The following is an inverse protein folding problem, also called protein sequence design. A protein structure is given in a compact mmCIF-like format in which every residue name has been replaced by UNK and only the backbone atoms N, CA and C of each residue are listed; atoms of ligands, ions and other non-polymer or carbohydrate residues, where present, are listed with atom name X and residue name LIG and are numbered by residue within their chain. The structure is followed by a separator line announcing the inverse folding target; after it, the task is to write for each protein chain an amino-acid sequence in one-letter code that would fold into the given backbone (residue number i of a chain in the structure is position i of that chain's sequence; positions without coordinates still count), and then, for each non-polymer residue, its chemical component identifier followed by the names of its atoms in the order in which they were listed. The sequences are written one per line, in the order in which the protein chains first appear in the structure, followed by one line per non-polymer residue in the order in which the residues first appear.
data_IF_512195426342
#
_entry.id   IF_512195426342
#
_cell.length_a   1.000
_cell.length_b   1.000
_cell.length_c   1.000
_cell.angle_alpha   90.00
_cell.angle_beta   90.00
_cell.angle_gamma   90.00
#
_symmetry.space_group_name_H-M   'P 1'
#
loop_
_entity.id
_entity.type
_entity.pdbx_description
1 polymer ?
#
# COMPACT_ATOMS: atom_id res chain seq x y z
N UNK A 1 -17.59 30.16 1.48
CA UNK A 1 -18.57 29.10 2.15
C UNK A 1 -17.27 28.06 1.98
N UNK A 2 -16.56 27.99 3.46
CA UNK A 2 -15.61 26.94 3.64
C UNK A 2 -16.76 25.36 4.09
N UNK A 3 -16.96 24.53 2.90
CA UNK A 3 -17.12 22.84 3.11
C UNK A 3 -16.46 22.66 4.25
N UNK A 4 -16.96 22.03 4.86
CA UNK A 4 -16.67 21.14 6.16
C UNK A 4 -16.80 19.82 5.48
N UNK A 5 -15.74 20.01 4.88
CA UNK A 5 -15.64 18.49 3.93
C UNK A 5 -14.16 17.70 3.77
N UNK A 6 -13.85 16.88 3.82
CA UNK A 6 -12.38 16.18 3.63
C UNK A 6 -12.46 15.72 2.72
N UNK A 7 -11.21 15.89 1.86
CA UNK A 7 -10.65 16.19 0.39
C UNK A 7 -10.21 14.23 -0.04
N UNK A 8 -9.72 13.71 0.57
CA UNK A 8 -9.67 12.10 1.45
C UNK A 8 -10.35 11.82 2.21
N UNK A 9 -10.81 10.17 2.57
CA UNK A 9 -11.24 9.77 3.71
C UNK A 9 -10.33 8.08 3.85
N UNK A 10 -9.77 8.17 4.33
CA UNK A 10 -8.96 6.91 4.42
C UNK A 10 -9.81 5.91 5.88
N UNK A 11 -10.81 4.66 5.75
CA UNK A 11 -10.79 4.39 6.75
C UNK A 11 -9.71 3.13 7.16
N UNK A 12 -9.47 3.14 8.49
CA UNK A 12 -8.69 1.95 9.13
C UNK A 12 -9.56 1.04 9.18
N UNK A 13 -8.68 -0.44 8.77
CA UNK A 13 -8.69 -1.97 8.48
C UNK A 13 -9.84 -2.21 9.77
N UNK A 14 -9.82 -1.72 11.02
CA UNK A 14 -10.47 -2.20 11.98
C UNK A 14 -10.19 -1.23 13.13
N UNK A 15 -11.70 -0.44 13.82
CA UNK A 15 -11.57 0.21 14.94
C UNK A 15 -12.51 1.39 14.33
N UNK A 16 -12.27 2.33 15.13
CA UNK A 16 -13.18 3.81 14.59
C UNK A 16 -12.75 4.80 14.02
N UNK A 17 -11.29 4.54 13.52
CA UNK A 17 -10.68 5.66 13.54
C UNK A 17 -10.46 5.68 11.69
N UNK A 18 -10.67 7.21 10.92
CA UNK A 18 -10.62 7.48 9.57
C UNK A 18 -9.53 8.31 9.61
N UNK A 19 -8.83 8.55 8.41
CA UNK A 19 -7.76 8.86 8.14
C UNK A 19 -8.27 9.95 7.15
N UNK A 20 -8.30 11.76 7.23
CA UNK A 20 -8.91 12.08 6.50
C UNK A 20 -7.82 13.56 6.32
N UNK A 21 -8.00 13.91 4.76
CA UNK A 21 -7.09 14.95 4.17
C UNK A 21 -7.76 16.20 3.89
N UNK A 22 -7.77 17.40 4.26
CA UNK A 22 -8.22 18.59 3.77
C UNK A 22 -6.98 19.22 3.27
N UNK A 23 -7.29 20.02 1.59
CA UNK A 23 -6.52 20.09 0.81
C UNK A 23 -6.19 21.94 1.14
N UNK A 24 -6.71 22.49 1.98
CA UNK A 24 -6.42 23.75 3.09
C UNK A 24 -5.46 23.36 3.74
N UNK A 25 -5.22 21.80 4.64
CA UNK A 25 -3.97 21.32 5.55
C UNK A 25 -3.19 20.80 4.96
N UNK A 26 -2.51 21.37 4.11
CA UNK A 26 -1.79 19.96 3.08
C UNK A 26 -0.39 19.71 3.92
N UNK A 27 0.05 19.64 4.93
CA UNK A 27 1.31 19.38 5.49
C UNK A 27 0.41 18.64 7.16
N UNK A 28 -1.21 18.57 6.89
CA UNK A 28 -1.58 17.45 8.08
C UNK A 28 -2.23 16.70 7.65
N UNK A 29 -2.72 15.45 8.43
CA UNK A 29 -3.47 14.46 8.36
C UNK A 29 -3.94 14.64 9.79
N UNK A 30 -5.82 14.26 9.34
CA UNK A 30 -6.84 14.32 10.44
C UNK A 30 -6.91 12.94 10.75
N UNK A 31 -6.64 12.45 12.05
CA UNK A 31 -7.73 11.12 12.49
C UNK A 31 -9.05 11.49 13.09
N UNK A 32 -10.17 11.05 12.62
CA UNK A 32 -11.00 11.34 12.87
C UNK A 32 -11.66 10.10 13.32
N UNK A 33 -12.46 10.05 14.56
CA UNK A 33 -12.88 8.91 15.27
C UNK A 33 -14.48 9.38 15.12
N UNK A 34 -14.91 8.04 14.58
CA UNK A 34 -16.30 7.72 14.25
C UNK A 34 -17.25 7.49 15.78
N UNK A 35 -16.48 7.17 16.55
CA UNK A 35 -17.06 7.10 18.32
C UNK A 35 -17.55 8.47 19.12
N UNK A 36 -16.60 9.48 18.95
CA UNK A 36 -17.01 10.63 19.02
C UNK A 36 -17.22 11.65 18.71
N UNK A 37 -17.17 11.69 17.06
CA UNK A 37 -17.11 12.42 15.89
C UNK A 37 -16.11 13.94 15.69
N UNK A 38 -15.01 13.17 16.39
CA UNK A 38 -13.42 14.30 16.45
C UNK A 38 -12.76 13.89 15.54
N UNK A 39 -12.22 15.19 14.84
CA UNK A 39 -11.24 15.09 14.07
C UNK A 39 -9.26 15.82 14.97
N UNK A 40 -8.75 14.95 15.35
CA UNK A 40 -7.58 15.33 15.65
C UNK A 40 -6.06 15.30 14.77
N UNK A 41 -5.66 16.58 14.17
CA UNK A 41 -4.85 17.27 13.63
C UNK A 41 -3.71 16.80 13.76
N UNK A 42 -2.53 16.24 12.58
CA UNK A 42 -0.82 15.75 13.11
C UNK A 42 -0.61 16.38 11.91
N UNK A 43 0.85 17.49 12.00
CA UNK A 43 1.84 17.63 11.27
C UNK A 43 2.05 16.34 10.39
N UNK A 44 2.08 15.90 9.35
CA UNK A 44 2.94 14.79 8.72
C UNK A 44 3.93 15.53 7.61
N UNK A 45 3.90 16.93 7.50
CA UNK A 45 4.67 17.24 6.32
C UNK A 45 4.00 16.87 4.72
N UNK A 46 4.99 17.30 3.95
CA UNK A 46 4.08 16.93 2.82
C UNK A 46 3.82 15.93 2.28
N UNK A 47 2.89 14.85 2.83
CA UNK A 47 3.21 13.26 2.09
C UNK A 47 3.45 13.42 0.57
N UNK A 48 3.68 12.40 -0.12
CA UNK A 48 4.41 11.80 -1.50
C UNK A 48 3.01 11.30 -1.66
N UNK A 49 2.14 10.20 -1.15
CA UNK A 49 1.17 9.16 -1.26
C UNK A 49 -0.12 9.84 -0.23
N UNK A 50 -1.35 9.07 -0.95
CA UNK A 50 -2.17 8.70 0.13
C UNK A 50 -1.65 8.14 1.58
N UNK A 51 -2.45 8.29 2.73
CA UNK A 51 -1.80 7.32 3.59
C UNK A 51 -2.21 6.23 3.84
N UNK A 52 -1.62 4.74 4.19
CA UNK A 52 -1.81 3.68 4.22
C UNK A 52 -2.07 3.03 6.05
N UNK A 53 -2.80 2.45 6.26
CA UNK A 53 -3.28 2.04 7.86
C UNK A 53 -2.45 0.83 7.32
N UNK A 54 -2.03 0.79 8.93
CA UNK A 54 -1.17 -0.62 9.36
C UNK A 54 -2.31 -1.61 9.22
N UNK A 55 -1.88 -2.94 9.00
CA UNK A 55 -3.29 -3.85 8.89
C UNK A 55 -3.79 -4.26 10.39
N UNK A 56 -3.05 -3.87 11.66
CA UNK A 56 -3.95 -3.69 12.56
C UNK A 56 -4.99 -2.49 12.83
N UNK A 57 -4.96 -1.33 11.90
CA UNK A 57 -5.50 -0.17 12.21
C UNK A 57 -5.42 1.18 13.36
N UNK A 58 -3.83 0.61 13.54
CA UNK A 58 -3.85 1.46 14.75
C UNK A 58 -2.43 2.42 13.95
N UNK A 59 -1.79 2.36 13.09
CA UNK A 59 -0.82 2.88 12.47
C UNK A 59 -0.75 3.69 11.24
N UNK A 60 -0.52 4.76 11.06
CA UNK A 60 -0.82 5.35 9.58
C UNK A 60 0.38 5.52 9.08
N UNK A 61 0.70 5.03 8.12
CA UNK A 61 2.42 5.13 7.03
C UNK A 61 2.04 6.46 6.34
N UNK A 62 2.97 7.39 6.01
CA UNK A 62 2.70 8.03 4.97
C UNK A 62 4.60 8.12 4.21
N UNK A 63 4.08 8.25 2.94
CA UNK A 63 6.01 8.56 2.24
C UNK A 63 5.86 9.80 2.23
N UNK A 64 6.90 10.64 2.72
CA UNK A 64 7.50 11.67 2.63
C UNK A 64 8.45 12.62 2.21
N UNK A 65 8.77 13.90 1.34
CA UNK A 65 10.19 14.08 1.16
C UNK A 65 10.14 15.46 1.97
N UNK A 66 10.78 15.95 3.03
CA UNK A 66 10.95 16.66 3.74
C UNK A 66 12.36 17.15 3.87
N UNK A 67 12.48 18.61 3.44
CA UNK A 67 13.57 19.41 2.83
C UNK A 67 14.90 18.74 2.74
N UNK A 68 14.95 17.71 1.99
CA UNK A 68 16.15 17.52 1.26
C UNK A 68 16.25 15.62 1.89
N UNK A 69 15.47 15.26 2.64
CA UNK A 69 15.51 13.49 2.78
C UNK A 69 14.34 12.82 2.35
N UNK A 70 14.16 11.89 1.62
CA UNK A 70 12.99 10.70 1.32
C UNK A 70 13.06 10.06 2.57
N UNK A 71 11.69 9.05 2.93
CA UNK A 71 11.79 8.51 4.00
C UNK A 71 10.31 8.22 4.30
N UNK A 72 9.97 7.83 5.37
CA UNK A 72 8.46 7.55 5.80
C UNK A 72 8.32 8.22 7.28
N UNK A 73 7.25 8.38 7.31
CA UNK A 73 6.45 8.47 8.74
C UNK A 73 5.59 7.75 9.21
N UNK A 74 5.69 7.02 10.84
CA UNK A 74 4.52 6.00 11.15
C UNK A 74 3.83 7.01 12.00
N UNK A 75 2.65 7.14 12.06
CA UNK A 75 1.95 7.98 12.86
C UNK A 75 0.82 6.61 13.64
N UNK A 76 1.00 7.25 15.41
CA UNK A 76 -0.02 6.26 15.82
C UNK A 76 -0.84 6.89 16.25
N UNK A 77 -2.31 5.77 16.38
CA UNK A 77 -3.38 5.94 16.42
C UNK A 77 -3.23 7.62 17.52
N UNK A 78 -2.83 7.01 18.75
CA UNK A 78 -2.21 8.31 19.73
C UNK A 78 -1.38 9.39 19.39
N UNK A 79 -1.83 9.65 18.43
CA UNK A 79 -0.29 10.48 18.06
C UNK A 79 0.64 10.70 17.67
N UNK A 80 1.39 9.47 18.58
CA UNK A 80 2.73 9.69 18.78
C UNK A 80 3.41 9.73 16.85
N UNK A 81 3.96 10.09 16.40
CA UNK A 81 5.14 10.51 15.67
C UNK A 81 6.55 9.63 15.11
N UNK A 82 6.66 8.97 14.30
CA UNK A 82 7.84 8.75 13.70
C UNK A 82 8.03 8.72 12.74
N UNK A 83 9.13 9.53 12.09
CA UNK A 83 9.86 10.14 11.62
C UNK A 83 11.54 9.24 11.07
N UNK A 84 11.80 8.16 9.75
CA UNK A 84 12.11 7.67 9.27
C UNK A 84 13.03 8.03 8.14
N UNK A 85 14.17 9.00 8.25
CA UNK A 85 14.19 9.32 6.70
C UNK A 85 15.41 7.84 6.24
N UNK A 86 15.18 7.74 4.90
CA UNK A 86 16.32 6.54 4.12
C UNK A 86 17.11 7.38 2.77
N UNK A 87 18.04 6.84 2.77
CA UNK A 87 18.99 7.05 2.15
C UNK A 87 18.78 6.51 0.86
N UNK A 88 18.33 6.87 -0.28
CA UNK A 88 18.26 6.52 -1.39
C UNK A 88 18.84 6.44 -2.57
N UNK A 89 20.51 6.29 -1.94
CA UNK A 89 21.73 6.34 -2.72
C UNK A 89 21.85 4.78 -2.57
N UNK A 90 21.87 4.74 -1.15
CA UNK A 90 22.10 2.96 -0.31
C UNK A 90 20.53 2.11 -0.73
N UNK A 91 19.43 2.81 -1.26
CA UNK A 91 18.31 2.27 -1.34
C UNK A 91 17.90 2.89 -2.70
N UNK A 92 17.99 2.33 -4.18
CA UNK A 92 17.76 2.94 -4.93
C UNK A 92 16.02 2.66 -5.40
N UNK A 93 15.45 3.75 -5.77
CA UNK A 93 13.97 4.00 -5.77
C UNK A 93 13.72 5.05 -7.59
N UNK A 94 13.17 4.83 -7.89
CA UNK A 94 12.18 5.43 -9.05
C UNK A 94 10.83 5.17 -9.40
N UNK A 95 9.96 5.89 -10.48
CA UNK A 95 8.74 6.01 -10.85
C UNK A 95 7.71 5.46 -9.84
N UNK A 96 7.63 4.58 -9.05
CA UNK A 96 7.17 4.14 -7.82
C UNK A 96 8.34 3.99 -6.57
N UNK A 97 8.06 5.11 -5.81
CA UNK A 97 8.85 5.08 -4.89
C UNK A 97 8.14 5.35 -3.98
N UNK A 98 7.57 4.99 -2.80
CA UNK A 98 7.00 5.04 -1.72
C UNK A 98 7.13 3.70 -1.16
N UNK A 99 6.09 3.97 0.58
CA UNK A 99 6.70 3.11 1.56
C UNK A 99 5.32 2.17 1.21
N UNK A 100 4.96 0.68 1.41
CA UNK A 100 3.78 -0.06 1.89
C UNK A 100 4.01 -0.37 2.97
N UNK A 101 2.79 -1.32 3.56
CA UNK A 101 2.91 -2.09 4.73
C UNK A 101 2.83 -3.26 4.69
N UNK A 102 4.44 -4.05 5.25
CA UNK A 102 3.71 -5.30 5.55
C UNK A 102 2.99 -6.34 6.04
N UNK A 103 2.51 -7.64 5.79
CA UNK A 103 1.10 -7.98 6.05
C UNK A 103 0.87 -8.29 7.64
N UNK A 104 2.09 -8.17 8.32
CA UNK A 104 1.77 -8.26 9.52
C UNK A 104 2.13 -7.13 10.08
N UNK A 105 2.38 -6.04 9.80
CA UNK A 105 2.59 -4.89 10.14
C UNK A 105 3.56 -4.40 10.92
N UNK A 106 4.42 -5.21 10.90
CA UNK A 106 5.58 -5.30 11.97
C UNK A 106 6.70 -4.06 10.87
N UNK A 107 6.51 -4.52 9.72
CA UNK A 107 7.97 -3.49 8.93
C UNK A 107 7.14 -2.91 7.74
N UNK A 108 7.35 -1.77 7.04
CA UNK A 108 7.48 -1.25 5.87
C UNK A 108 8.51 -1.30 4.79
N UNK A 109 8.14 -1.41 3.17
CA UNK A 109 8.62 -2.07 2.39
C UNK A 109 8.85 -1.05 0.81
N UNK A 110 9.94 -0.63 0.81
CA UNK A 110 10.24 0.26 -0.16
C UNK A 110 10.84 -0.97 -1.21
N UNK A 111 10.32 -0.60 -2.62
CA UNK A 111 10.13 -1.23 -3.91
C UNK A 111 11.64 -0.46 -4.38
N UNK A 112 12.72 -1.24 -4.89
CA UNK A 112 13.91 -0.89 -5.02
C UNK A 112 14.14 -1.08 -6.41
N UNK A 113 14.93 0.24 -7.20
CA UNK A 113 15.39 -0.52 -9.00
C UNK A 113 16.70 -1.07 -8.85
N UNK A 114 16.62 -1.82 -10.13
CA UNK A 114 17.91 -2.50 -10.55
C UNK A 114 18.46 -1.62 -11.46
N UNK A 115 19.64 -1.03 -10.89
CA UNK A 115 20.26 0.35 -11.52
C UNK A 115 21.18 -0.34 -12.32
N UNK A 116 21.27 -1.98 -12.16
CA UNK A 116 22.12 -2.73 -13.45
C UNK A 116 21.59 -3.02 -14.98
N UNK A 117 20.24 -2.21 -14.99
CA UNK A 117 19.41 -3.06 -16.29
C UNK A 117 19.42 -1.57 -17.08
N UNK A 118 18.87 -1.90 -18.13
CA UNK A 118 18.62 -0.30 -19.15
C UNK A 118 17.12 0.01 -18.57
N UNK A 119 17.35 0.99 -17.95
CA UNK A 119 15.85 2.03 -18.18
C UNK A 119 15.47 2.54 -19.58
N UNK A 120 14.21 2.56 -19.12
CA UNK A 120 13.35 3.58 -20.32
C UNK A 120 12.15 4.39 -20.04
N UNK A 121 12.24 5.19 -19.80
CA UNK A 121 10.64 6.52 -20.25
C UNK A 121 9.56 5.61 -20.68
N UNK A 122 9.50 4.36 -21.44
CA UNK A 122 8.20 3.66 -22.34
C UNK A 122 8.04 2.51 -21.43
N UNK A 123 8.77 2.12 -20.03
CA UNK A 123 8.36 0.89 -19.17
C UNK A 123 8.94 0.98 -18.12
N UNK A 124 7.89 0.70 -16.74
CA UNK A 124 8.40 0.37 -15.54
C UNK A 124 9.98 -0.02 -15.47
N UNK A 125 10.69 0.44 -14.95
CA UNK A 125 12.35 0.45 -14.34
C UNK A 125 11.78 -1.23 -13.78
N UNK A 126 12.91 -1.69 -14.17
CA UNK A 126 13.29 -2.92 -13.43
C UNK A 126 13.63 -2.61 -12.03
N UNK A 127 12.85 -4.14 -11.47
CA UNK A 127 12.99 -4.17 -9.96
C UNK A 127 14.16 -4.85 -9.55
N UNK A 128 14.59 -4.67 -8.89
CA UNK A 128 15.82 -5.20 -8.22
C UNK A 128 15.52 -6.28 -6.98
N UNK A 129 14.44 -5.73 -6.30
CA UNK A 129 13.17 -6.59 -5.50
C UNK A 129 12.69 -5.67 -4.82
N UNK A 130 12.11 -5.88 -3.30
CA UNK A 130 12.13 -5.04 -2.26
C UNK A 130 12.86 -4.90 -0.52
N UNK A 131 13.07 -3.58 -0.21
CA UNK A 131 13.48 -3.75 0.44
C UNK A 131 12.84 -3.45 2.23
N UNK A 132 12.73 -4.25 3.07
CA UNK A 132 12.10 -3.88 4.61
C UNK A 132 12.38 -3.09 5.47
N UNK A 133 11.94 -2.49 6.18
CA UNK A 133 12.32 -1.70 7.16
C UNK A 133 11.51 -1.67 8.29
N UNK A 134 11.83 -1.56 9.68
CA UNK A 134 11.33 -1.80 10.95
C UNK A 134 10.50 -0.17 11.06
N UNK A 135 9.01 -0.68 11.57
CA UNK A 135 8.66 0.39 11.46
C UNK A 135 8.31 1.33 12.82
N UNK A 136 9.11 0.71 13.53
CA UNK A 136 9.54 1.49 15.05
C UNK A 136 10.36 1.88 14.68
N UNK A 137 11.99 1.78 14.06
CA UNK A 137 13.10 1.94 14.40
C UNK A 137 13.53 2.60 13.22
N UNK A 138 12.76 2.06 11.78
CA UNK A 138 13.62 3.10 10.56
C UNK A 138 14.42 1.64 9.85
N UNK A 139 15.39 1.10 11.12
CA UNK A 139 16.33 0.15 10.33
C UNK A 139 16.10 -0.63 9.23
N UNK A 140 16.60 -1.31 8.13
CA UNK A 140 16.67 -2.34 7.37
C UNK A 140 16.57 -3.32 8.16
N UNK A 141 15.22 -3.96 7.82
CA UNK A 141 15.61 -5.58 8.11
C UNK A 141 16.10 -6.44 7.28
N UNK A 142 15.12 -6.84 6.07
CA UNK A 142 15.79 -7.69 5.21
C UNK A 142 15.17 -7.11 4.25
N UNK A 143 15.72 -8.13 2.56
CA UNK A 143 15.35 -8.34 1.19
C UNK A 143 14.52 -9.11 0.97
N UNK A 144 13.75 -8.92 -0.04
CA UNK A 144 13.10 -9.66 -0.70
C UNK A 144 13.38 -9.87 -2.36
N UNK A 145 13.77 -10.73 -2.89
CA UNK A 145 14.14 -10.03 -4.36
C UNK A 145 12.51 -10.26 -5.78
N UNK A 146 12.07 -9.77 -4.95
CA UNK A 146 10.90 -9.42 -6.11
C UNK A 146 11.02 -8.81 -7.76
N UNK A 147 10.14 -9.26 -8.63
CA UNK A 147 10.21 -8.56 -9.52
C UNK A 147 9.35 -7.59 -10.03
N UNK A 148 8.51 -6.78 -9.03
CA UNK A 148 7.94 -5.86 -9.09
C UNK A 148 6.99 -5.12 -7.88
N UNK A 149 6.10 -4.59 -7.86
CA UNK A 149 5.67 -3.55 -6.88
C UNK A 149 4.79 -4.17 -5.91
N UNK A 150 4.89 -4.57 -4.68
CA UNK A 150 3.33 -5.15 -4.54
C UNK A 150 2.85 -4.18 -3.98
N UNK A 151 0.80 -3.95 -3.57
CA UNK A 151 0.25 -2.55 -3.87
C UNK A 151 -0.28 -1.98 -2.23
N UNK A 152 0.07 -3.48 -1.43
CA UNK A 152 0.45 -3.64 -0.08
C UNK A 152 -0.02 -4.34 0.76
N UNK A 153 -0.09 -4.27 2.20
CA UNK A 153 -0.04 -5.80 2.93
C UNK A 153 -1.01 -6.73 2.68
N UNK A 154 -2.11 -6.35 2.08
CA UNK A 154 -3.06 -7.37 1.15
C UNK A 154 -2.84 -8.42 0.15
N UNK A 155 -2.08 -7.59 -0.45
CA UNK A 155 -1.32 -8.31 -1.28
C UNK A 155 0.04 -9.41 -1.30
N UNK A 156 0.42 -9.91 -0.37
CA UNK A 156 0.77 -10.95 0.28
C UNK A 156 0.01 -11.64 0.95
N UNK A 157 0.48 -13.61 0.41
CA UNK A 157 -0.43 -14.10 1.18
C UNK A 157 -0.21 -14.44 2.78
N UNK A 158 -1.47 -14.94 3.56
CA UNK A 158 -1.76 -15.13 4.96
C UNK A 158 -0.32 -15.50 5.74
N UNK A 159 0.44 -16.56 5.05
CA UNK A 159 1.98 -16.76 5.42
C UNK A 159 3.08 -16.24 5.19
N UNK A 160 2.71 -15.68 4.20
CA UNK A 160 4.24 -14.44 3.59
C UNK A 160 4.57 -14.68 2.61
N UNK A 161 4.62 -16.26 2.19
CA UNK A 161 5.26 -17.29 0.66
C UNK A 161 5.05 -16.58 -0.62
N UNK A 162 3.66 -16.11 -0.65
CA UNK A 162 3.37 -15.46 -1.97
C UNK A 162 3.27 -14.43 -1.74
N UNK A 163 3.13 -13.29 -2.95
CA UNK A 163 3.08 -12.21 -2.82
C UNK A 163 2.70 -11.57 -4.65
N UNK A 164 1.49 -11.16 -4.67
CA UNK A 164 0.88 -10.39 -5.91
C UNK A 164 1.70 -8.96 -5.81
N UNK A 165 2.44 -8.84 -7.12
CA UNK A 165 3.27 -7.76 -7.79
C UNK A 165 2.96 -6.81 -8.84
N UNK A 166 2.93 -5.81 -8.98
CA UNK A 166 2.67 -4.94 -10.40
C UNK A 166 3.91 -5.23 -10.94
N UNK A 167 4.37 -6.41 -11.93
CA UNK A 167 5.65 -6.42 -12.83
C UNK A 167 5.89 -5.21 -13.47
N UNK A 168 7.05 -5.35 -15.08
CA UNK A 168 7.37 -4.68 -15.40
C UNK A 168 6.42 -4.36 -16.78
N UNK A 169 5.81 -5.36 -17.13
CA UNK A 169 4.54 -5.69 -18.12
C UNK A 169 3.01 -5.65 -17.46
N UNK A 170 3.55 -6.79 -16.51
CA UNK A 170 2.00 -6.96 -15.85
C UNK A 170 2.04 -7.97 -14.48
N UNK A 171 1.03 -7.81 -14.33
CA UNK A 171 0.80 -8.60 -12.65
C UNK A 171 0.86 -9.81 -12.25
N UNK A 172 2.19 -10.43 -11.48
CA UNK A 172 2.89 -11.53 -11.44
C UNK A 172 2.38 -11.74 -9.54
N UNK A 173 1.99 -13.25 -10.01
CA UNK A 173 2.35 -14.35 -8.65
C UNK A 173 3.34 -14.29 -7.97
N UNK A 174 4.34 -13.71 -7.25
CA UNK A 174 5.39 -14.33 -6.90
C UNK A 174 5.99 -15.03 -5.41
N UNK A 175 6.68 -16.11 -5.65
CA UNK A 175 7.41 -16.82 -4.66
C UNK A 175 8.24 -15.30 -4.07
N UNK A 176 7.81 -14.64 -2.46
CA UNK A 176 8.11 -13.95 -2.21
C UNK A 176 9.86 -14.45 -1.34
N UNK A 177 10.28 -15.67 -1.30
CA UNK A 177 11.76 -16.04 -0.91
C UNK A 177 12.67 -15.88 -1.72
N UNK A 178 12.05 -16.29 -3.35
CA UNK A 178 12.88 -16.51 -4.21
C UNK A 178 12.44 -15.75 -5.31
N UNK A 179 11.69 -14.83 -5.66
CA UNK A 179 11.31 -13.81 -6.17
C UNK A 179 10.53 -14.71 -7.95
N UNK A 180 10.51 -16.15 -7.87
CA UNK A 180 10.48 -16.89 -8.49
C UNK A 180 9.02 -16.43 -9.32
N UNK A 181 8.59 -16.24 -10.24
CA UNK A 181 7.57 -15.92 -10.97
C UNK A 181 6.86 -17.51 -10.66
N UNK A 182 5.53 -17.39 -10.45
CA UNK A 182 4.12 -18.95 -10.20
C UNK A 182 3.61 -18.75 -11.90
N UNK A 183 2.84 -17.60 -11.63
CA UNK A 183 2.48 -17.27 -12.76
C UNK A 183 1.82 -15.64 -13.46
N UNK A 184 1.41 -14.93 -13.98
CA UNK A 184 1.00 -13.95 -14.05
C UNK A 184 -1.00 -13.96 -13.98
N UNK A 185 -1.26 -12.45 -13.03
CA UNK A 185 -2.77 -12.44 -12.99
C UNK A 185 -3.33 -11.68 -13.32
N UNK A 186 -4.54 -11.05 -13.56
CA UNK A 186 -5.68 -10.14 -14.44
C UNK A 186 -5.50 -9.02 -13.20
N UNK A 187 -4.94 -8.68 -11.89
CA UNK A 187 -4.75 -7.44 -11.49
C UNK A 187 -3.09 -7.35 -10.56
N UNK A 188 -2.69 -6.07 -10.42
CA UNK A 188 -1.66 -6.35 -8.86
C UNK A 188 -2.26 -6.38 -7.84
N UNK A 189 -3.53 -4.93 -7.69
CA UNK A 189 -4.48 -4.73 -6.75
C UNK A 189 -5.29 -5.69 -6.23
N UNK A 190 -4.91 -6.92 -5.52
CA UNK A 190 -5.81 -7.81 -5.38
C UNK A 190 -5.63 -7.78 -3.73
N UNK A 191 -6.60 -8.66 -3.31
CA UNK A 191 -6.45 -8.84 -1.13
C UNK A 191 -6.64 -10.34 -1.51
N UNK A 192 -5.81 -10.67 -0.54
CA UNK A 192 -5.77 -12.33 -0.57
C UNK A 192 -7.09 -12.64 0.75
N UNK A 193 -7.72 -13.49 0.70
CA UNK A 193 -9.02 -14.02 1.63
C UNK A 193 -8.81 -15.26 2.18
N UNK A 194 -7.48 -15.76 1.57
CA UNK A 194 -7.11 -16.70 2.55
C UNK A 194 -5.78 -17.26 1.84
N UNK A 195 -5.54 -18.71 2.01
CA UNK A 195 -4.25 -19.14 1.60
C UNK A 195 -4.16 -19.60 -0.05
N UNK A 196 -5.74 -19.71 -0.91
CA UNK A 196 -5.44 -20.08 -1.86
C UNK A 196 -6.96 -19.34 -2.95
N UNK A 197 -7.12 -18.16 -2.26
CA UNK A 197 -7.96 -17.29 -3.41
C UNK A 197 -7.98 -15.59 -2.76
N UNK A 198 -7.98 -15.36 -4.07
CA UNK A 198 -7.82 -13.69 -4.18
C UNK A 198 -9.10 -13.25 -4.74
N UNK A 199 -9.17 -11.83 -4.16
CA UNK A 199 -10.28 -10.67 -4.33
C UNK A 199 -9.74 -9.61 -5.17
N UNK A 200 -10.88 -9.04 -6.17
CA UNK A 200 -9.61 -8.28 -7.06
C UNK A 200 -10.96 -7.13 -7.56
N UNK A 201 -10.72 -6.38 -8.44
CA UNK A 201 -11.57 -5.27 -9.22
C UNK A 201 -11.48 -5.98 -10.40
N UNK A 202 -12.20 -5.97 -11.44
CA UNK A 202 -11.75 -6.41 -13.01
C UNK A 202 -11.10 -4.96 -13.15
N UNK A 203 -9.81 -4.95 -13.83
CA UNK A 203 -9.47 -3.39 -14.41
C UNK A 203 -9.74 -3.17 -15.69
N UNK A 204 -10.68 -4.21 -16.76
CA UNK A 204 -11.64 -3.54 -17.56
C UNK A 204 -13.09 -4.13 -17.37
N UNK A 205 -13.99 -3.16 -18.52
CA UNK A 205 -15.08 -3.47 -18.00
C UNK A 205 -15.78 -2.79 -16.82
N UNK A 206 -17.37 -3.89 -16.40
CA UNK A 206 -17.86 -3.18 -15.55
C UNK A 206 -17.47 -3.18 -14.33
N UNK A 207 -16.13 -3.40 -13.55
CA UNK A 207 -15.41 -2.82 -12.59
C UNK A 207 -15.77 -3.89 -11.49
N UNK A 208 -16.35 -5.08 -11.55
CA UNK A 208 -16.79 -6.13 -10.79
C UNK A 208 -15.85 -6.75 -10.10
N UNK A 209 -16.14 -6.91 -8.85
CA UNK A 209 -15.19 -7.86 -7.78
C UNK A 209 -15.39 -9.66 -8.30
N UNK A 210 -14.07 -9.69 -8.30
CA UNK A 210 -14.06 -11.32 -8.88
C UNK A 210 -13.05 -12.05 -7.37
N UNK A 211 -13.60 -13.26 -7.25
CA UNK A 211 -13.27 -14.22 -6.22
C UNK A 211 -12.54 -15.02 -7.18
N UNK A 212 -11.27 -15.20 -6.92
CA UNK A 212 -10.25 -16.14 -7.99
C UNK A 212 -9.45 -16.79 -7.32
N UNK A 213 -9.17 -18.04 -7.56
CA UNK A 213 -7.66 -18.86 -7.11
C UNK A 213 -6.29 -17.99 -7.71
N UNK A 214 -5.60 -18.66 -7.56
CA UNK A 214 -4.66 -18.43 -7.30
C UNK A 214 -3.49 -18.54 -9.00
N UNK A 215 -4.06 -19.36 -10.06
CA UNK A 215 -4.31 -19.93 -11.38
C UNK A 215 -4.60 -18.77 -11.96
N UNK A 216 -5.85 -17.76 -11.54
CA UNK A 216 -6.65 -16.30 -11.86
C UNK A 216 -7.61 -17.24 -12.24
N UNK A 217 -8.00 -18.12 -12.31
CA UNK A 217 -9.13 -18.20 -12.43
C UNK A 217 -10.42 -18.20 -11.48
N UNK A 218 -11.31 -17.78 -12.33
CA UNK A 218 -12.62 -16.66 -11.61
C UNK A 218 -13.59 -17.81 -10.97
N UNK A 219 -13.71 -17.95 -9.85
CA UNK A 219 -14.60 -18.60 -8.87
C UNK A 219 -16.37 -17.95 -8.84
N UNK A 220 -16.00 -16.76 -8.64
CA UNK A 220 -16.89 -16.08 -8.34
C UNK A 220 -16.92 -14.77 -8.68
N UNK A 221 -18.01 -14.06 -9.44
CA UNK A 221 -18.07 -12.50 -9.92
C UNK A 221 -19.07 -11.92 -9.53
N UNK A 222 -18.81 -10.59 -9.10
CA UNK A 222 -19.82 -9.96 -8.57
C UNK A 222 -20.00 -8.47 -8.87
N UNK A 223 -21.24 -8.05 -9.42
CA UNK A 223 -21.09 -6.62 -10.12
C UNK A 223 -21.21 -5.80 -8.45
N UNK A 224 -20.69 -4.95 -8.36
CA UNK A 224 -20.55 -3.86 -7.19
C UNK A 224 -22.45 -3.35 -7.09
N UNK A 225 -22.66 -3.39 -5.49
CA UNK A 225 -23.74 -3.14 -5.76
C UNK A 225 -24.27 -1.43 -6.15
N UNK A 226 -25.44 -0.73 -6.80
CA UNK A 226 -25.57 0.28 -7.07
C UNK A 226 -25.36 1.30 -6.02
N UNK A 227 -25.28 0.71 -4.73
CA UNK A 227 -25.78 1.88 -3.23
C UNK A 227 -23.56 2.11 -3.26
N UNK A 228 -22.94 1.69 -3.78
CA UNK A 228 -21.27 1.00 -3.77
C UNK A 228 -21.02 2.08 -5.07
N UNK A 229 -21.38 1.82 -6.07
CA UNK A 229 -21.00 2.94 -7.59
C UNK A 229 -20.74 4.05 -7.37
N UNK A 230 -19.15 4.68 -7.45
CA UNK A 230 -18.73 5.55 -7.36
C UNK A 230 -18.13 6.22 -6.04
N UNK A 231 -18.47 5.33 -5.24
CA UNK A 231 -17.79 5.37 -3.70
C UNK A 231 -16.18 4.30 -3.80
N UNK A 232 -15.65 5.10 -3.03
CA UNK A 232 -14.16 4.26 -2.91
C UNK A 232 -14.44 3.06 -2.14
N UNK A 233 -14.01 1.78 -2.15
CA UNK A 233 -14.26 0.85 -1.52
C UNK A 233 -13.16 0.43 -0.97
N UNK A 234 -12.47 -0.12 0.30
CA UNK A 234 -11.23 -0.62 0.73
C UNK A 234 -11.89 -1.62 1.45
N UNK A 235 -10.94 -2.88 0.96
CA UNK A 235 -11.06 -4.38 1.65
C UNK A 235 -10.21 -4.75 2.41
N UNK A 236 -10.36 -5.15 3.78
CA UNK A 236 -9.12 -5.44 4.88
C UNK A 236 -9.71 -6.71 4.98
N UNK A 237 -9.08 -7.97 4.81
CA UNK A 237 -9.27 -8.93 5.43
C UNK A 237 -8.77 -9.05 7.02
N UNK A 238 -9.68 -9.83 8.02
CA UNK A 238 -9.13 -10.31 9.22
C UNK A 238 -7.91 -10.88 9.08
#
# INVERSE_FOLDING_TARGET
MTTDRYDGIYPAPAGSLVAVRDDARPREIGLFDLADGKTRWYEVGRALTAPSWSPDGRRVLFTTRQLDHFGFIVLGADGARFPHPVDTRAFPCSDYCFFVWSRDGRDVVLQQTDLSRSRSEAARHPRRGVQFFSADTGRPTRFEPLPGDPAGPWSWSPDGKLVVVQGREEPLLVEAATGRVVNPLPSADVVWVDDDRLLYRRPLGTGDFVLADTTGRELIRQPLPRQLVGLEVTIAPR
#
